data_IF_160330198256
#
_entry.id   IF_160330198256
#
_cell.length_a   1.000
_cell.length_b   1.000
_cell.length_c   1.000
_cell.angle_alpha   90.00
_cell.angle_beta   90.00
_cell.angle_gamma   90.00
#
_symmetry.space_group_name_H-M   'P 1'
#
loop_
_entity.id
_entity.type
_entity.pdbx_description
1 polymer ?
#
# COMPACT_ATOMS: atom_id res chain seq x y z
N UNK A 1 -4.42 -10.51 -15.10
CA UNK A 1 -3.96 -10.29 -14.25
C UNK A 1 -2.54 -11.63 -13.50
N UNK A 2 -1.42 -11.07 -13.41
CA UNK A 2 -0.44 -11.66 -13.28
C UNK A 2 0.54 -11.43 -11.53
N UNK A 3 0.68 -12.28 -10.60
CA UNK A 3 1.47 -11.89 -9.47
C UNK A 3 2.36 -12.26 -9.37
N UNK A 4 3.26 -11.52 -8.98
CA UNK A 4 5.08 -11.26 -8.74
C UNK A 4 5.15 -11.20 -7.27
N UNK A 5 5.72 -12.26 -6.47
CA UNK A 5 6.12 -11.94 -5.29
C UNK A 5 7.74 -11.66 -4.96
N UNK A 6 7.88 -10.65 -3.92
CA UNK A 6 9.77 -10.25 -3.82
C UNK A 6 9.48 -10.33 -2.23
N UNK A 7 10.82 -10.70 -2.01
CA UNK A 7 11.24 -10.92 -0.67
C UNK A 7 12.35 -9.55 -0.15
N UNK A 8 12.05 -9.21 0.74
CA UNK A 8 12.42 -7.70 1.40
C UNK A 8 13.48 -8.33 2.99
N UNK A 9 14.28 -8.31 3.05
CA UNK A 9 15.29 -8.50 4.05
C UNK A 9 15.05 -8.01 4.93
N UNK A 10 14.84 -8.40 6.45
CA UNK A 10 14.28 -8.26 7.68
C UNK A 10 13.07 -7.78 7.77
N UNK A 11 12.10 -7.64 6.46
CA UNK A 11 10.44 -7.27 6.54
C UNK A 11 9.31 -8.16 6.17
N UNK A 12 9.99 -9.22 5.51
CA UNK A 12 9.26 -10.57 4.87
C UNK A 12 9.14 -10.59 3.31
N UNK A 13 7.60 -10.83 3.04
CA UNK A 13 7.33 -11.32 1.60
C UNK A 13 6.82 -10.64 1.33
N UNK A 14 6.68 -9.93 0.04
CA UNK A 14 5.19 -9.11 -0.01
C UNK A 14 5.16 -9.37 -1.81
N UNK A 15 4.22 -8.77 -2.55
CA UNK A 15 3.22 -9.43 -3.46
C UNK A 15 2.37 -8.10 -4.60
N UNK A 16 3.14 -8.03 -5.94
CA UNK A 16 2.65 -7.15 -6.64
C UNK A 16 1.89 -7.93 -7.43
N UNK A 17 0.32 -7.36 -7.66
CA UNK A 17 -0.45 -7.70 -9.31
C UNK A 17 -0.89 -6.44 -10.02
N UNK A 18 -0.39 -6.98 -11.38
CA UNK A 18 -0.38 -6.43 -12.88
C UNK A 18 -1.16 -6.76 -13.54
N UNK A 19 -1.18 -6.33 -14.51
CA UNK A 19 -2.12 -6.59 -15.63
C UNK A 19 -1.58 -6.83 -16.97
N UNK A 20 -0.36 -6.41 -16.96
CA UNK A 20 0.81 -6.42 -17.63
C UNK A 20 1.41 -5.12 -17.45
N UNK A 21 0.97 -3.90 -17.69
CA UNK A 21 1.65 -2.87 -18.01
C UNK A 21 1.22 -1.87 -16.76
N UNK A 22 0.30 -2.25 -15.71
CA UNK A 22 -0.33 -1.60 -14.71
C UNK A 22 -0.24 -2.43 -13.66
N UNK A 23 0.35 -1.65 -12.34
CA UNK A 23 0.07 -1.47 -11.10
C UNK A 23 -1.37 -1.97 -10.82
N UNK A 24 -1.81 -3.20 -10.54
CA UNK A 24 -3.35 -3.69 -10.31
C UNK A 24 -3.56 -3.45 -8.19
N UNK A 25 -2.69 -4.18 -7.37
CA UNK A 25 -2.38 -4.41 -6.39
C UNK A 25 -1.06 -4.11 -6.24
N UNK A 26 -0.88 -4.13 -4.86
CA UNK A 26 0.50 -4.28 -3.44
C UNK A 26 0.07 -4.30 -2.27
N UNK A 27 0.79 -5.47 -1.76
CA UNK A 27 0.69 -6.06 -0.69
C UNK A 27 2.36 -6.09 -0.18
N UNK A 28 2.77 -4.65 1.10
CA UNK A 28 3.65 -4.50 1.53
C UNK A 28 4.33 -5.92 2.53
N UNK A 29 5.38 -6.44 2.19
CA UNK A 29 6.47 -7.39 2.67
C UNK A 29 5.78 -7.38 4.47
N UNK A 30 5.55 -8.84 4.61
CA UNK A 30 4.87 -10.00 6.23
C UNK A 30 5.75 -10.41 6.38
N UNK A 31 6.12 -10.59 7.83
CA UNK A 31 7.03 -11.56 7.95
C UNK A 31 6.24 -13.28 7.56
N UNK A 32 6.87 -14.25 7.36
CA UNK A 32 6.37 -15.57 6.45
C UNK A 32 5.91 -16.23 8.07
N UNK A 33 4.44 -16.57 8.55
CA UNK A 33 4.64 -16.94 9.23
C UNK A 33 5.45 -18.28 9.51
N UNK A 34 6.10 -18.93 10.50
CA UNK A 34 6.93 -19.88 10.52
C UNK A 34 5.88 -20.80 10.81
N UNK A 35 5.52 -22.11 9.78
CA UNK A 35 4.49 -22.88 10.14
C UNK A 35 5.24 -24.16 11.19
N UNK A 36 5.71 -24.05 12.19
CA UNK A 36 6.37 -24.41 13.20
C UNK A 36 6.10 -23.92 14.32
N UNK A 37 5.41 -22.73 13.90
CA UNK A 37 4.70 -21.60 15.86
C UNK A 37 3.51 -22.14 15.72
N UNK A 38 2.95 -23.27 16.22
CA UNK A 38 1.63 -23.61 16.39
C UNK A 38 0.88 -22.31 16.92
N UNK A 39 0.05 -21.55 16.33
CA UNK A 39 -0.51 -20.60 16.85
C UNK A 39 -1.67 -21.25 17.88
N UNK A 40 -1.28 -20.81 19.18
CA UNK A 40 -2.13 -20.96 20.27
C UNK A 40 -3.02 -19.64 20.01
N UNK A 41 -3.81 -19.06 18.92
CA UNK A 41 -4.67 -17.66 18.85
C UNK A 41 -5.65 -17.92 20.24
N UNK A 42 -5.25 -17.53 21.38
CA UNK A 42 -6.96 -17.72 22.20
C UNK A 42 -7.29 -16.62 21.72
N UNK A 43 -9.00 -17.21 20.72
CA UNK A 43 -10.11 -16.55 20.79
C UNK A 43 -10.29 -15.76 21.91
N UNK A 44 -10.74 -14.43 22.27
CA UNK A 44 -11.24 -13.60 23.19
C UNK A 44 -12.04 -12.21 22.24
N UNK A 45 -13.50 -12.63 22.20
CA UNK A 45 -14.34 -11.17 21.88
C UNK A 45 -14.52 -10.85 20.91
N UNK A 46 -15.76 -11.64 20.47
CA UNK A 46 -16.27 -11.22 19.44
C UNK A 46 -17.68 -9.97 19.42
N UNK A 47 -17.05 -8.66 19.70
CA UNK A 47 -17.91 -7.71 19.33
C UNK A 47 -18.14 -7.47 18.01
N UNK A 48 -19.64 -7.35 17.35
CA UNK A 48 -20.61 -6.83 16.56
C UNK A 48 -20.34 -5.85 16.12
N UNK A 49 -20.00 -5.34 15.30
CA UNK A 49 -19.52 -4.52 14.55
C UNK A 49 -20.66 -4.80 13.45
N UNK A 50 -22.07 -3.54 12.88
CA UNK A 50 -22.74 -3.73 12.09
C UNK A 50 -21.78 -2.79 10.93
N UNK A 51 -21.96 -3.66 9.84
CA UNK A 51 -21.38 -2.64 8.72
C UNK A 51 -22.25 -1.86 7.51
N UNK A 52 -21.90 -0.49 8.48
CA UNK A 52 -22.93 0.64 7.68
C UNK A 52 -22.46 0.51 5.55
N UNK A 53 -23.37 0.35 5.70
CA UNK A 53 -23.52 0.73 3.83
C UNK A 53 -22.92 1.64 3.47
N UNK A 54 -21.83 1.27 2.29
CA UNK A 54 -21.39 2.37 0.88
C UNK A 54 -20.14 2.48 1.09
N UNK A 55 -19.44 1.84 0.22
CA UNK A 55 -18.23 1.46 -0.05
C UNK A 55 -17.60 0.21 -0.77
N UNK A 56 -17.34 0.09 -2.15
CA UNK A 56 -16.92 -1.13 -2.95
C UNK A 56 -15.68 -1.11 -2.47
N UNK A 57 -15.34 -2.12 -1.14
CA UNK A 57 -14.08 -2.42 -1.08
C UNK A 57 -13.84 -3.79 -1.88
N UNK A 58 -13.30 -3.65 -2.66
CA UNK A 58 -12.95 -4.67 -3.31
C UNK A 58 -11.57 -5.43 -2.64
N UNK A 59 -12.21 -6.71 -2.30
CA UNK A 59 -10.88 -7.19 -1.34
C UNK A 59 -10.53 -7.86 -2.22
N UNK A 60 -8.53 -8.22 -2.28
CA UNK A 60 -8.07 -8.54 -2.92
C UNK A 60 -8.51 -9.70 -3.51
N UNK A 61 -7.82 -10.12 -5.01
CA UNK A 61 -8.50 -11.26 -5.47
C UNK A 61 -7.89 -12.11 -4.82
N UNK A 62 -9.17 -13.02 -4.51
CA UNK A 62 -9.01 -14.09 -3.86
C UNK A 62 -8.06 -15.21 -3.86
N UNK A 63 -7.24 -15.89 -3.40
CA UNK A 63 -6.48 -17.04 -3.66
C UNK A 63 -7.04 -18.30 -4.47
N UNK A 64 -8.58 -18.77 -4.14
CA UNK A 64 -9.39 -19.33 -4.80
C UNK A 64 -9.54 -18.86 -6.60
N UNK A 65 -9.95 -17.77 -6.63
CA UNK A 65 -9.36 -17.48 -8.01
C UNK A 65 -8.62 -17.47 -9.36
N UNK A 66 -7.25 -18.13 -8.02
CA UNK A 66 -6.02 -17.85 -9.17
C UNK A 66 -6.29 -19.37 -9.33
N UNK A 67 -6.62 -20.61 -8.52
CA UNK A 67 -6.11 -21.97 -8.65
C UNK A 67 -6.33 -22.34 -9.73
N UNK A 68 -7.72 -21.85 -10.50
CA UNK A 68 -8.01 -21.95 -11.70
C UNK A 68 -6.84 -22.31 -12.94
N UNK A 69 -5.91 -21.71 -12.59
CA UNK A 69 -5.21 -21.52 -14.36
C UNK A 69 -3.76 -21.72 -13.55
N UNK A 70 -3.11 -22.36 -13.15
CA UNK A 70 -1.62 -23.22 -12.89
C UNK A 70 -1.22 -23.39 -14.00
N UNK A 71 -1.08 -22.68 -15.38
CA UNK A 71 -0.51 -23.13 -16.32
C UNK A 71 1.00 -22.52 -16.04
N UNK A 72 1.54 -23.52 -16.22
CA UNK A 72 3.53 -23.39 -15.54
C UNK A 72 3.79 -22.48 -17.63
N UNK A 73 2.77 -21.13 -17.47
CA UNK A 73 3.37 -20.03 -18.50
C UNK A 73 4.45 -19.61 -17.44
N UNK A 74 6.12 -19.39 -17.92
CA UNK A 74 7.08 -18.62 -17.52
C UNK A 74 6.27 -17.41 -17.78
N UNK A 75 6.03 -16.78 -17.15
CA UNK A 75 5.58 -15.40 -17.29
C UNK A 75 6.58 -14.68 -17.83
N UNK A 76 6.90 -14.51 -19.05
CA UNK A 76 7.90 -13.21 -19.40
C UNK A 76 7.32 -11.90 -18.75
N UNK A 77 8.09 -11.84 -17.31
CA UNK A 77 7.81 -11.11 -16.57
C UNK A 77 8.19 -9.80 -17.64
N UNK A 78 6.98 -9.00 -17.32
CA UNK A 78 7.04 -7.35 -17.82
C UNK A 78 8.24 -6.45 -17.49
N UNK A 79 9.30 -6.01 -18.51
CA UNK A 79 10.22 -5.19 -17.58
C UNK A 79 9.64 -4.28 -16.87
N UNK A 80 8.55 -3.81 -16.95
CA UNK A 80 8.36 -2.61 -15.98
C UNK A 80 8.19 -3.29 -14.50
N UNK A 81 7.37 -3.98 -14.76
CA UNK A 81 7.25 -5.08 -13.35
C UNK A 81 8.19 -5.34 -12.47
N UNK A 82 9.43 -6.10 -13.35
CA UNK A 82 10.64 -6.95 -12.40
C UNK A 82 11.59 -5.03 -12.56
N UNK A 83 11.29 -4.26 -13.01
CA UNK A 83 12.12 -3.07 -12.66
C UNK A 83 11.33 -2.52 -10.95
N UNK A 84 10.24 -2.24 -11.06
CA UNK A 84 8.90 -2.23 -9.93
C UNK A 84 9.69 -2.84 -8.70
N UNK A 85 9.74 -4.15 -8.73
CA UNK A 85 9.76 -5.49 -7.76
C UNK A 85 11.33 -4.77 -7.25
N UNK A 86 12.61 -4.71 -7.96
CA UNK A 86 13.88 -4.75 -8.24
C UNK A 86 13.69 -2.71 -7.62
N UNK A 87 13.21 -1.90 -7.46
CA UNK A 87 13.12 -0.79 -6.73
C UNK A 87 12.30 -0.88 -5.28
N UNK A 88 11.47 -1.93 -5.13
CA UNK A 88 10.42 -2.16 -3.79
C UNK A 88 11.69 -2.69 -3.14
N UNK A 89 12.25 -3.90 -3.67
CA UNK A 89 13.67 -4.38 -3.09
C UNK A 89 14.43 -3.36 -2.42
N UNK A 90 15.10 -2.79 -3.59
CA UNK A 90 16.38 -1.58 -3.15
C UNK A 90 15.42 -0.46 -1.80
N UNK A 91 14.48 0.05 -2.55
CA UNK A 91 13.86 0.66 -0.77
C UNK A 91 13.58 0.01 0.27
N UNK A 92 13.48 -1.11 0.25
CA UNK A 92 13.26 -1.77 1.58
C UNK A 92 14.76 -2.46 2.67
N UNK A 93 15.64 -1.93 1.49
CA UNK A 93 16.87 -2.08 1.97
C UNK A 93 17.49 -0.58 2.38
N UNK A 94 16.59 -0.12 2.39
CA UNK A 94 16.99 1.65 3.08
C UNK A 94 17.62 2.54 1.57
N UNK A 95 17.77 2.27 0.44
CA UNK A 95 18.19 3.12 -0.81
C UNK A 95 16.99 3.74 -0.67
N UNK A 96 17.60 5.17 -1.07
CA UNK A 96 16.64 6.32 -1.46
C UNK A 96 15.72 6.54 -3.15
N UNK A 97 14.59 5.48 -3.14
CA UNK A 97 14.07 5.11 -4.56
C UNK A 97 12.66 5.87 -4.41
N UNK A 98 12.14 6.02 -5.61
CA UNK A 98 10.35 6.95 -6.32
C UNK A 98 10.02 6.19 -7.36
N UNK A 99 8.63 6.25 -6.82
CA UNK A 99 7.78 5.62 -7.58
C UNK A 99 6.85 6.29 -8.72
N UNK A 100 6.94 7.33 -8.45
CA UNK A 100 5.99 8.42 -8.62
C UNK A 100 5.59 8.38 -10.50
N UNK A 101 6.73 7.37 -11.06
CA UNK A 101 6.55 7.13 -12.78
C UNK A 101 5.53 5.56 -12.65
N UNK A 102 5.59 5.07 -11.77
CA UNK A 102 4.83 3.73 -11.72
C UNK A 102 3.29 3.87 -12.13
N UNK A 103 3.26 2.94 -13.37
CA UNK A 103 1.57 2.65 -13.71
C UNK A 103 0.57 2.06 -12.49
N UNK A 104 0.04 2.64 -12.21
CA UNK A 104 -1.19 2.25 -11.66
C UNK A 104 -2.73 2.00 -12.29
N UNK A 105 -3.00 1.12 -11.62
CA UNK A 105 -4.92 1.06 -12.26
C UNK A 105 -5.52 2.13 -11.68
N UNK A 106 -5.69 3.11 -11.87
CA UNK A 106 -6.58 4.32 -11.59
C UNK A 106 -8.31 4.30 -12.48
N UNK A 107 -8.89 3.09 -12.92
CA UNK A 107 -9.77 3.10 -13.53
C UNK A 107 -10.97 3.44 -12.51
N UNK A 108 -11.81 4.40 -12.86
CA UNK A 108 -13.20 3.95 -11.86
C UNK A 108 -12.75 5.73 -10.90
N UNK A 109 -11.62 5.55 -11.39
CA UNK A 109 -11.44 7.13 -9.94
C UNK A 109 -12.06 8.14 -10.13
N UNK A 110 -12.52 8.72 -9.19
CA UNK A 110 -12.98 10.44 -9.36
C UNK A 110 -12.07 11.35 -9.58
N UNK A 111 -12.50 12.19 -9.81
CA UNK A 111 -11.42 13.75 -9.88
C UNK A 111 -10.96 14.19 -8.84
N UNK A 112 -11.54 14.14 -7.53
CA UNK A 112 -11.16 14.56 -6.22
C UNK A 112 -9.74 13.39 -5.65
N UNK A 113 -10.12 11.54 -5.83
CA UNK A 113 -9.15 10.79 -6.07
C UNK A 113 -7.85 10.98 -6.86
N UNK A 114 -8.12 11.42 -8.16
CA UNK A 114 -6.82 11.92 -8.66
C UNK A 114 -6.14 12.59 -8.86
N UNK A 115 -6.89 13.31 -7.78
CA UNK A 115 -5.91 15.15 -7.40
C UNK A 115 -5.35 14.80 -6.31
N UNK A 116 -6.02 13.88 -5.40
CA UNK A 116 -5.01 13.60 -3.89
C UNK A 116 -3.97 12.41 -4.61
N UNK A 117 -4.14 11.70 -5.20
CA UNK A 117 -3.21 10.92 -5.87
C UNK A 117 -1.95 11.91 -6.22
N UNK A 118 -2.31 12.82 -7.82
CA UNK A 118 -1.34 13.43 -8.19
C UNK A 118 -0.32 14.57 -6.77
N UNK A 119 -1.35 14.96 -5.76
CA UNK A 119 -0.74 15.51 -4.69
C UNK A 119 0.48 15.11 -3.88
N UNK A 120 -0.37 13.56 -3.88
CA UNK A 120 0.45 12.63 -3.00
C UNK A 120 1.60 12.45 -3.57
N UNK A 121 1.77 12.35 -4.31
CA UNK A 121 2.62 11.33 -5.27
C UNK A 121 4.15 12.55 -5.15
N UNK A 122 3.53 13.82 -4.80
CA UNK A 122 4.81 14.67 -5.10
C UNK A 122 5.24 15.01 -3.76
N UNK A 123 4.97 14.30 -2.48
CA UNK A 123 5.84 14.28 -1.72
C UNK A 123 6.88 13.23 -1.36
N UNK A 124 8.08 13.78 -1.26
CA UNK A 124 9.57 13.06 -1.34
C UNK A 124 9.65 12.28 -0.77
N UNK A 125 10.62 11.40 -0.36
CA UNK A 125 11.14 10.80 -0.09
C UNK A 125 11.87 10.87 1.29
N UNK A 126 11.72 10.87 2.58
CA UNK A 126 11.68 11.64 3.76
C UNK A 126 10.71 13.04 4.32
N UNK A 127 10.11 12.92 3.37
CA UNK A 127 8.79 13.83 3.90
C UNK A 127 7.78 13.70 4.25
N UNK A 128 6.88 14.74 4.99
CA UNK A 128 5.63 14.29 5.71
C UNK A 128 4.70 15.18 5.30
N UNK A 129 3.79 14.87 5.03
CA UNK A 129 2.25 16.36 5.11
C UNK A 129 1.52 15.89 6.28
N UNK A 130 0.40 16.19 6.47
CA UNK A 130 -0.40 16.46 7.32
C UNK A 130 -2.01 15.91 6.36
N UNK A 131 -2.60 15.18 6.65
CA UNK A 131 -4.24 15.14 5.98
C UNK A 131 -4.96 16.17 5.45
N UNK A 132 -4.76 17.69 6.35
CA UNK A 132 -5.02 18.77 6.03
C UNK A 132 -4.44 19.61 5.07
N UNK A 133 -3.21 19.61 5.25
CA UNK A 133 -2.11 20.05 3.81
C UNK A 133 -1.74 18.93 2.73
N UNK A 134 -2.04 17.80 2.97
CA UNK A 134 -2.19 17.38 1.75
C UNK A 134 -3.98 17.30 1.11
N UNK A 135 -5.01 17.94 1.48
CA UNK A 135 -6.04 18.14 1.06
C UNK A 135 -6.13 19.69 0.95
N UNK A 136 -5.36 20.65 1.27
CA UNK A 136 -4.98 21.60 0.64
C UNK A 136 -4.20 21.52 -1.22
N UNK A 137 -3.07 20.95 -0.84
CA UNK A 137 -2.14 20.63 -2.15
C UNK A 137 -3.16 20.26 -3.20
N UNK A 138 -3.99 19.33 -2.56
CA UNK A 138 -4.69 18.88 -3.69
C UNK A 138 -6.03 19.30 -3.94
N UNK A 139 -6.18 20.55 -3.85
CA UNK A 139 -7.37 21.52 -3.60
C UNK A 139 -8.48 21.79 -3.17
N UNK A 140 -8.68 21.04 -2.38
CA UNK A 140 -10.00 20.39 -1.55
C UNK A 140 -9.35 21.10 -0.07
N UNK A 141 -10.08 22.48 -0.16
CA UNK A 141 -9.02 22.69 1.70
C UNK A 141 -10.24 22.47 2.28
N UNK A 142 -10.59 21.69 3.78
CA UNK A 142 -11.38 21.26 4.83
C UNK A 142 -11.54 19.75 4.12
N UNK A 143 -11.07 19.34 3.15
CA UNK A 143 -11.58 17.44 2.98
C UNK A 143 -10.47 16.67 3.34
N UNK A 144 -10.19 17.14 4.79
CA UNK A 144 -9.28 16.14 5.41
C UNK A 144 -9.30 14.70 5.55
N UNK A 145 -10.83 15.01 6.07
CA UNK A 145 -11.34 13.40 6.14
C UNK A 145 -11.34 12.38 5.38
N UNK A 146 -11.77 12.89 3.89
CA UNK A 146 -12.39 12.56 2.41
C UNK A 146 -10.77 11.55 2.04
N UNK A 147 -9.77 12.81 2.21
CA UNK A 147 -8.06 12.23 2.25
C UNK A 147 -7.75 10.94 3.29
N UNK A 148 -8.50 11.37 4.35
CA UNK A 148 -8.04 10.05 5.23
C UNK A 148 -8.63 8.66 4.64
N UNK A 149 -9.62 8.88 4.22
CA UNK A 149 -10.26 7.65 3.94
C UNK A 149 -10.20 7.30 2.38
N UNK A 150 -9.33 8.20 1.72
CA UNK A 150 -8.30 7.74 0.45
C UNK A 150 -7.03 6.54 0.64
N UNK A 151 -6.22 7.12 2.12
CA UNK A 151 -5.32 6.99 2.58
C UNK A 151 -5.70 5.07 2.92
N UNK A 152 -6.60 5.32 3.94
CA UNK A 152 -6.97 3.66 4.08
C UNK A 152 -7.29 3.38 3.02
N UNK A 153 -7.69 3.63 2.10
CA UNK A 153 -8.02 2.38 0.67
C UNK A 153 -7.05 2.07 -0.29
N UNK A 154 -5.72 3.12 -0.12
CA UNK A 154 -5.08 2.69 -0.67
C UNK A 154 -4.46 1.50 -1.41
N UNK A 155 -4.52 0.80 -2.55
CA UNK A 155 -4.33 0.04 -3.22
C UNK A 155 -2.51 -0.28 -3.10
N UNK A 156 -2.31 0.50 -3.81
CA UNK A 156 -0.73 0.79 -3.98
C UNK A 156 0.32 1.37 -3.14
N UNK A 157 0.30 0.81 -1.63
CA UNK A 157 1.58 1.53 -0.51
C UNK A 157 2.56 1.32 -1.37
N UNK A 158 3.81 2.23 -0.66
CA UNK A 158 5.05 3.17 -1.55
C UNK A 158 4.48 4.00 -2.40
N UNK A 159 4.08 3.08 -3.77
CA UNK A 159 3.90 3.43 -5.14
C UNK A 159 3.31 4.78 -4.83
N UNK A 160 1.85 4.54 -3.84
CA UNK A 160 0.89 5.94 -3.23
C UNK A 160 1.33 5.98 -2.02
N UNK A 161 2.36 7.17 -1.80
CA UNK A 161 3.08 7.14 -0.47
C UNK A 161 2.29 7.55 0.73
N UNK A 162 1.16 6.65 0.85
CA UNK A 162 0.30 7.03 2.36
C UNK A 162 0.98 7.09 3.64
N UNK A 163 2.18 5.96 3.81
CA UNK A 163 2.64 6.90 5.16
C UNK A 163 3.22 7.87 5.33
N UNK A 164 3.26 8.53 4.09
CA UNK A 164 3.95 10.07 4.74
C UNK A 164 2.95 11.08 4.84
N UNK A 165 1.49 10.52 4.88
CA UNK A 165 0.32 11.49 5.16
C UNK A 165 0.28 10.92 6.45
N UNK A 166 -0.10 11.94 7.59
CA UNK A 166 0.18 11.65 9.20
C UNK A 166 -1.01 12.98 9.43
N UNK A 167 -1.23 12.95 10.68
CA UNK A 167 -1.91 13.49 11.87
C UNK A 167 -1.42 14.69 12.47
N UNK A 168 -2.17 15.86 12.42
CA UNK A 168 -1.55 17.18 13.37
C UNK A 168 -0.99 16.98 14.36
N UNK A 169 -1.34 15.90 15.29
CA UNK A 169 -0.81 15.02 16.65
C UNK A 169 -0.20 13.93 16.21
N UNK A 170 0.20 13.54 15.33
CA UNK A 170 0.99 11.88 15.21
C UNK A 170 0.69 11.92 14.38
N UNK A 171 1.17 9.99 14.04
CA UNK A 171 1.73 9.36 13.03
C UNK A 171 0.32 9.31 12.67
N UNK A 172 -1.32 9.28 13.07
CA UNK A 172 -2.52 8.96 12.01
C UNK A 172 -3.06 7.41 12.47
N UNK A 173 -3.11 6.86 11.02
CA UNK A 173 -3.36 5.59 11.22
C UNK A 173 -2.97 5.30 9.96
N UNK A 174 -2.61 3.81 10.08
CA UNK A 174 -2.12 2.64 8.69
C UNK A 174 -2.85 1.25 8.22
N UNK A 175 -4.04 1.75 8.35
CA UNK A 175 -4.84 0.31 7.60
C UNK A 175 -4.45 -0.89 8.64
N UNK A 176 -4.47 -2.46 8.15
CA UNK A 176 -4.03 -3.92 8.72
C UNK A 176 -2.81 -3.74 9.04
N UNK A 177 -1.71 -2.94 9.04
CA UNK A 177 -0.64 -2.88 9.42
C UNK A 177 0.12 -2.74 10.25
N UNK A 178 -0.75 -1.15 10.79
CA UNK A 178 -0.61 -0.77 12.11
C UNK A 178 0.38 0.55 12.19
N UNK A 179 0.21 1.54 12.91
CA UNK A 179 1.40 1.99 13.28
C UNK A 179 2.88 2.16 13.24
N UNK A 180 3.00 0.99 14.02
CA UNK A 180 4.80 0.35 14.27
C UNK A 180 4.70 0.07 12.63
N UNK A 181 4.38 -0.75 11.79
CA UNK A 181 4.78 -0.69 10.41
C UNK A 181 4.80 0.90 9.87
N UNK A 182 3.83 1.81 10.24
CA UNK A 182 4.33 3.18 9.26
C UNK A 182 5.23 3.81 10.39
N UNK A 183 5.54 3.84 11.25
CA UNK A 183 7.11 4.30 12.09
C UNK A 183 7.78 3.77 11.41
N UNK A 184 8.16 2.39 11.50
CA UNK A 184 9.22 1.60 10.82
C UNK A 184 9.70 1.67 9.18
N UNK A 185 7.88 2.16 8.34
CA UNK A 185 8.81 3.03 7.16
C UNK A 185 9.12 4.19 6.69
N UNK A 186 8.84 5.08 8.03
CA UNK A 186 9.06 6.55 8.46
C UNK A 186 10.25 6.56 8.77
N UNK A 187 10.73 5.73 9.81
CA UNK A 187 12.09 5.43 9.98
C UNK A 187 13.21 5.08 9.18
N UNK A 188 13.16 4.02 8.48
CA UNK A 188 13.86 3.92 6.99
C UNK A 188 13.82 5.11 5.89
N UNK A 189 13.04 5.94 6.10
CA UNK A 189 13.18 7.59 5.17
C UNK A 189 13.42 8.38 6.02
N UNK A 190 14.38 8.13 6.99
CA UNK A 190 14.67 8.73 8.19
C UNK A 190 14.22 9.88 8.92
N UNK A 191 12.67 9.53 8.77
CA UNK A 191 11.72 10.75 9.83
C UNK A 191 11.23 9.97 11.00
N UNK A 192 11.89 10.96 11.89
CA UNK A 192 11.35 10.19 13.37
C UNK A 192 10.30 10.87 13.82
N UNK A 193 8.97 10.63 14.23
CA UNK A 193 7.57 10.87 15.00
C UNK A 193 7.79 10.57 16.19
#
# INVERSE_FOLDING_TARGET
MTCVSYAAEGWGVGEVWHDGSRLVWHELPRPVADPSIGTRARARGRTRVTPSQGGVNHPPPSRSTITAKRSRVRAEAVPEVESLVGRLQEYFSGARVEFADAQIDAEGWTEFQRDVLAAMRRIGYGEVVSYSELAHLAGYPRAQRAVGTFCARNRFPLVVPCHRVVSSDGLGSYGSLGLDYKRRLLALEGVTL
#
